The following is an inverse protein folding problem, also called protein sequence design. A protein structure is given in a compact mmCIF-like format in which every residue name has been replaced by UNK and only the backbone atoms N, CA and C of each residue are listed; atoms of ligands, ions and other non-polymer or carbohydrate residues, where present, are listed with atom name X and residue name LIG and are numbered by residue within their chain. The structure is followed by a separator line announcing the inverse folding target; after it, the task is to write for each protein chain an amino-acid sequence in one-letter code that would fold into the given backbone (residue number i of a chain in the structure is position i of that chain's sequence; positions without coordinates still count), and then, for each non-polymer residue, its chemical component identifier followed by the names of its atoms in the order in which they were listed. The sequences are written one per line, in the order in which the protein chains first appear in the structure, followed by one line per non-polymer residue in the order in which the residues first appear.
data_IF_379888505626
#
_entry.id   IF_379888505626
#
_cell.length_a   1.000
_cell.length_b   1.000
_cell.length_c   1.000
_cell.angle_alpha   90.00
_cell.angle_beta   90.00
_cell.angle_gamma   90.00
#
_symmetry.space_group_name_H-M   'P 1'
#
loop_
_entity.id
_entity.type
_entity.pdbx_description
1 polymer ?
#
# COMPACT_ATOMS: atom_id res chain seq x y z
N UNK A 1 -15.46 15.56 14.55
CA UNK A 1 -15.48 16.54 13.86
C UNK A 1 -13.95 16.18 13.20
N UNK A 2 -13.68 15.95 11.77
CA UNK A 2 -12.97 16.00 10.75
C UNK A 2 -12.19 17.02 10.54
N UNK A 3 -11.65 17.47 11.59
CA UNK A 3 -10.82 19.06 11.29
C UNK A 3 -9.57 19.12 10.31
N UNK A 4 -10.49 19.56 9.19
CA UNK A 4 -9.81 19.91 7.63
C UNK A 4 -8.62 21.00 8.26
N UNK A 5 -7.52 20.91 7.62
CA UNK A 5 -6.12 21.87 7.84
C UNK A 5 -6.96 23.20 6.99
N UNK A 6 -6.35 24.52 7.46
CA UNK A 6 -7.14 25.52 6.54
C UNK A 6 -6.29 25.26 5.30
N UNK A 7 -5.10 25.41 4.96
CA UNK A 7 -4.66 25.04 3.86
C UNK A 7 -4.78 24.20 3.09
N UNK A 8 -5.61 23.24 3.40
CA UNK A 8 -6.34 22.06 2.77
C UNK A 8 -7.58 22.90 2.13
N UNK A 9 -8.11 23.61 2.95
CA UNK A 9 -9.43 24.11 2.56
C UNK A 9 -9.02 25.15 1.41
N UNK A 10 -8.38 26.31 1.63
CA UNK A 10 -8.18 26.84 0.84
C UNK A 10 -7.61 26.53 -0.22
N UNK A 11 -6.86 25.79 -0.89
CA UNK A 11 -6.43 24.92 -2.14
C UNK A 11 -7.28 23.97 -2.47
N UNK A 12 -8.26 23.19 -1.87
CA UNK A 12 -9.31 22.61 -2.81
C UNK A 12 -9.98 23.98 -2.81
N UNK A 13 -10.74 25.02 -1.87
CA UNK A 13 -11.16 25.94 -3.07
C UNK A 13 -10.98 26.76 -3.80
N UNK A 14 -9.50 26.88 -3.93
CA UNK A 14 -9.34 27.59 -5.57
C UNK A 14 -9.07 26.37 -6.29
N UNK A 15 -8.98 25.46 -6.26
CA UNK A 15 -9.01 24.05 -7.75
C UNK A 15 -10.49 23.80 -7.75
N UNK A 16 -11.41 23.68 -7.01
CA UNK A 16 -12.80 23.31 -7.24
C UNK A 16 -14.29 24.71 -6.92
N UNK A 17 -13.51 25.01 -6.57
CA UNK A 17 -14.47 26.51 -5.84
C UNK A 17 -15.32 26.32 -5.17
N UNK A 18 -15.70 25.20 -4.28
CA UNK A 18 -16.21 24.94 -3.10
C UNK A 18 -15.48 24.75 -1.77
N UNK A 19 -15.77 25.15 -0.73
CA UNK A 19 -15.12 25.14 0.90
C UNK A 19 -15.91 23.23 1.11
N UNK A 20 -14.86 22.72 1.38
CA UNK A 20 -15.06 21.30 1.76
C UNK A 20 -15.78 21.39 2.88
N UNK A 21 -16.25 22.22 3.75
CA UNK A 21 -17.49 22.41 4.83
C UNK A 21 -18.50 22.88 4.38
N UNK A 22 -18.82 23.19 3.50
CA UNK A 22 -20.40 23.15 2.62
C UNK A 22 -20.85 22.33 1.88
N UNK A 23 -19.70 21.52 1.79
CA UNK A 23 -20.44 19.90 1.02
C UNK A 23 -20.80 18.86 2.16
N UNK A 24 -22.14 18.32 1.91
CA UNK A 24 -22.86 17.38 2.71
C UNK A 24 -22.33 16.17 3.33
N UNK A 25 -21.49 16.02 2.66
CA UNK A 25 -20.96 14.52 2.58
C UNK A 25 -19.67 14.66 2.38
N UNK A 26 -18.31 15.58 2.84
CA UNK A 26 -17.39 15.41 2.08
C UNK A 26 -16.47 13.94 1.92
N UNK A 27 -16.67 13.01 2.66
CA UNK A 27 -16.30 11.92 2.31
C UNK A 27 -16.97 10.90 1.24
N UNK A 28 -17.71 11.55 1.14
CA UNK A 28 -18.30 10.67 -0.53
C UNK A 28 -18.37 11.91 -1.27
N UNK A 29 -18.00 13.02 -1.52
CA UNK A 29 -17.49 13.78 -2.59
C UNK A 29 -16.03 13.52 -3.45
N UNK A 30 -16.40 13.17 -4.54
CA UNK A 30 -15.82 12.66 -5.54
C UNK A 30 -14.64 13.84 -5.72
N UNK A 31 -14.66 15.17 -6.26
CA UNK A 31 -13.70 16.26 -6.11
C UNK A 31 -12.91 16.14 -5.06
N UNK A 32 -13.39 16.03 -3.73
CA UNK A 32 -12.62 16.20 -2.68
C UNK A 32 -11.94 15.17 -2.27
N UNK A 33 -12.21 13.48 -2.52
CA UNK A 33 -11.61 12.35 -2.54
C UNK A 33 -10.19 12.52 -3.47
N UNK A 34 -10.54 13.27 -4.45
CA UNK A 34 -9.62 13.03 -5.84
C UNK A 34 -8.25 14.03 -5.21
N UNK A 35 -8.49 15.42 -4.81
CA UNK A 35 -8.03 16.21 -4.21
C UNK A 35 -6.98 15.73 -2.96
N UNK A 36 -8.07 14.94 -2.15
CA UNK A 36 -7.27 14.30 -0.97
C UNK A 36 -5.79 13.19 -1.43
N UNK A 37 -6.11 12.48 -2.17
CA UNK A 37 -5.25 11.46 -2.81
C UNK A 37 -3.99 12.33 -3.78
N UNK A 38 -4.27 13.40 -4.24
CA UNK A 38 -3.44 14.26 -5.41
C UNK A 38 -2.73 14.67 -4.19
N UNK A 39 -3.03 15.53 -3.22
CA UNK A 39 -2.30 15.60 -2.52
C UNK A 39 -1.07 15.02 -1.45
N UNK A 40 -1.44 13.51 -1.57
CA UNK A 40 -0.29 12.77 -0.85
C UNK A 40 0.85 12.40 -2.43
N UNK A 41 -0.02 12.04 -3.74
CA UNK A 41 0.34 11.55 -4.84
C UNK A 41 1.82 12.79 -5.48
N UNK A 42 1.31 13.95 -5.27
CA UNK A 42 1.87 14.90 -5.41
C UNK A 42 3.53 15.07 -4.49
N UNK A 43 3.33 14.82 -3.41
CA UNK A 43 4.39 14.52 -2.09
C UNK A 43 4.99 13.53 -2.91
N UNK A 44 4.58 12.26 -3.47
CA UNK A 44 5.81 11.38 -3.38
C UNK A 44 6.03 11.38 -5.36
N UNK A 45 5.21 11.95 -6.26
CA UNK A 45 6.18 12.27 -6.96
C UNK A 45 6.80 13.46 -7.36
N UNK A 46 7.09 14.01 -6.53
CA UNK A 46 8.09 15.22 -6.49
C UNK A 46 9.36 14.75 -5.40
N UNK A 47 9.36 13.74 -4.73
CA UNK A 47 10.43 12.66 -3.90
C UNK A 47 11.12 11.85 -5.23
N UNK A 48 10.42 11.12 -5.58
CA UNK A 48 10.14 10.10 -7.06
C UNK A 48 10.99 10.73 -8.10
N UNK A 49 10.76 12.17 -8.05
CA UNK A 49 11.49 12.71 -9.64
C UNK A 49 13.12 13.04 -8.90
N UNK A 50 12.95 13.92 -7.64
CA UNK A 50 14.53 13.72 -6.98
C UNK A 50 15.12 12.27 -6.96
N UNK A 51 14.65 11.83 -6.93
CA UNK A 51 15.69 10.48 -6.78
C UNK A 51 15.76 9.38 -7.78
N UNK A 52 15.02 9.50 -8.71
CA UNK A 52 15.28 9.09 -10.25
C UNK A 52 16.61 10.53 -10.81
N UNK A 53 16.54 11.58 -10.14
CA UNK A 53 17.41 12.19 -11.02
C UNK A 53 18.63 12.10 -10.73
N UNK A 54 19.09 11.41 -9.19
CA UNK A 54 20.18 10.87 -8.50
C UNK A 54 20.30 9.49 -9.44
N UNK A 55 19.73 8.95 -10.49
CA UNK A 55 19.71 7.88 -10.82
C UNK A 55 19.31 6.87 -9.51
N UNK A 56 18.53 6.71 -8.80
CA UNK A 56 18.27 6.11 -7.36
C UNK A 56 17.39 5.29 -8.11
N UNK A 57 17.11 4.06 -7.45
CA UNK A 57 15.08 3.80 -7.39
C UNK A 57 14.78 4.33 -5.83
N UNK A 58 13.27 4.12 -6.21
CA UNK A 58 12.52 4.51 -5.02
C UNK A 58 11.68 3.19 -4.62
N UNK A 59 11.33 2.57 -3.65
CA UNK A 59 10.07 2.13 -3.43
C UNK A 59 9.42 2.84 -2.33
N UNK A 60 7.69 1.88 -2.07
CA UNK A 60 7.17 2.28 -0.85
C UNK A 60 6.06 0.84 -0.05
N UNK A 61 6.72 1.14 1.01
CA UNK A 61 5.58 -0.04 1.99
C UNK A 61 4.26 1.28 2.09
N UNK A 62 3.35 0.09 1.58
CA UNK A 62 1.69 0.87 1.48
C UNK A 62 0.98 0.09 1.58
N UNK A 63 -0.49 0.90 1.78
CA UNK A 63 -1.84 -0.15 2.60
C UNK A 63 -2.03 -1.45 1.23
N UNK A 64 -2.42 -2.50 1.81
CA UNK A 64 -3.05 -3.43 1.11
C UNK A 64 -3.20 -3.48 0.01
N UNK A 65 -4.75 -2.83 -0.45
CA UNK A 65 -5.35 -2.62 -1.99
C UNK A 65 -5.19 -1.29 -2.20
N UNK A 66 -5.78 -1.32 -3.62
CA UNK A 66 -5.63 0.47 -4.08
C UNK A 66 -6.62 0.45 -3.79
N UNK A 67 -7.74 -0.27 -3.55
CA UNK A 67 -8.92 0.33 -3.05
C UNK A 67 -9.05 0.50 -1.37
N UNK A 68 -8.54 -0.41 -0.51
CA UNK A 68 -8.41 0.00 0.96
C UNK A 68 -6.87 1.11 1.11
N UNK A 69 -6.42 1.48 0.05
CA UNK A 69 -5.29 2.60 0.53
C UNK A 69 -5.53 4.14 0.60
N UNK A 70 -6.87 4.10 -0.68
CA UNK A 70 -7.58 5.26 -1.11
C UNK A 70 -8.65 5.70 0.11
N UNK A 71 -9.45 4.21 0.13
CA UNK A 71 -10.50 4.90 1.65
C UNK A 71 -9.60 4.84 2.65
N UNK A 72 -8.38 4.01 3.35
CA UNK A 72 -8.13 4.43 4.63
C UNK A 72 -7.70 5.93 5.32
N UNK A 73 -6.47 5.68 3.86
CA UNK A 73 -4.92 6.86 4.09
C UNK A 73 -4.80 7.19 3.20
N UNK A 74 -5.59 7.64 1.93
CA UNK A 74 -5.51 8.41 1.23
C UNK A 74 -4.45 8.24 0.08
N UNK A 75 -3.57 6.87 0.08
CA UNK A 75 -2.78 6.21 -0.70
C UNK A 75 -3.17 5.96 -2.43
N UNK A 76 -3.04 6.61 -2.96
CA UNK A 76 -2.96 6.27 -4.38
C UNK A 76 -1.79 5.55 -5.38
N UNK A 77 -1.71 4.88 -4.69
CA UNK A 77 0.53 4.27 -4.97
C UNK A 77 -0.09 3.40 -6.23
N UNK A 78 -0.91 2.63 -7.16
CA UNK A 78 -0.75 2.15 -7.92
C UNK A 78 -0.73 3.81 -9.26
N UNK A 79 -0.59 4.96 -9.07
CA UNK A 79 -0.55 6.13 -9.45
C UNK A 79 0.67 6.69 -9.22
N UNK A 80 1.27 6.09 -9.01
CA UNK A 80 3.12 6.72 -8.03
C UNK A 80 3.98 6.31 -8.97
N UNK A 81 4.78 6.74 -9.49
CA UNK A 81 6.06 6.55 -10.40
C UNK A 81 7.33 6.17 -9.30
N UNK A 82 6.81 4.61 -8.88
CA UNK A 82 7.70 4.09 -7.88
C UNK A 82 8.24 2.81 -8.91
N UNK A 83 9.69 2.27 -8.80
CA UNK A 83 10.28 1.14 -8.89
C UNK A 83 9.78 -0.19 -8.76
N UNK A 84 9.17 -0.17 -7.37
CA UNK A 84 8.63 -1.08 -6.72
C UNK A 84 7.85 -0.84 -5.50
N UNK A 85 7.23 -1.60 -5.28
CA UNK A 85 5.88 -1.71 -3.74
C UNK A 85 5.98 -2.60 -3.35
N UNK A 86 5.29 -2.56 -2.19
CA UNK A 86 5.51 -3.49 -0.76
C UNK A 86 3.80 -3.35 0.05
N UNK A 87 2.91 -3.85 -0.49
CA UNK A 87 2.12 -3.74 0.12
C UNK A 87 1.62 -4.43 1.77
N UNK A 88 1.45 -3.90 2.35
CA UNK A 88 0.77 -4.06 4.14
C UNK A 88 -0.35 -5.25 3.93
N UNK A 89 -0.23 -7.02 3.78
CA UNK A 89 -1.37 -7.43 3.50
C UNK A 89 -1.22 -8.01 4.86
N UNK A 90 -0.90 -7.10 6.12
CA UNK A 90 -1.26 -8.40 7.39
C UNK A 90 -2.83 -8.59 7.62
N UNK A 91 -2.78 -10.00 6.96
CA UNK A 91 -4.39 -9.93 7.18
C UNK A 91 -4.82 -10.73 8.55
N UNK A 92 -4.36 -10.94 9.41
CA UNK A 92 -4.43 -10.63 11.16
C UNK A 92 -4.79 -9.52 11.11
N UNK A 93 -4.30 -8.20 11.02
CA UNK A 93 -4.31 -6.88 11.41
C UNK A 93 -6.12 -6.10 10.57
N UNK A 94 -6.82 -7.20 9.38
CA UNK A 94 -7.95 -6.97 9.00
C UNK A 94 -8.82 -8.30 9.15
N UNK A 95 -8.57 -9.18 9.97
CA UNK A 95 -9.11 -10.04 10.50
C UNK A 95 -9.85 -11.55 9.92
N UNK A 96 -8.68 -11.55 8.75
CA UNK A 96 -8.41 -12.42 7.56
C UNK A 96 -7.99 -13.36 7.10
N UNK A 97 -7.93 -14.37 6.61
CA UNK A 97 -7.08 -15.59 6.12
C UNK A 97 -6.18 -15.09 5.02
N UNK A 98 -5.10 -16.48 5.31
CA UNK A 98 -3.93 -16.17 4.07
C UNK A 98 -4.49 -16.12 3.11
N UNK A 99 -5.29 -16.69 2.87
CA UNK A 99 -6.14 -16.53 1.20
C UNK A 99 -6.09 -14.99 0.40
N UNK A 100 -6.16 -14.03 1.70
CA UNK A 100 -6.87 -12.77 1.46
C UNK A 100 -5.37 -12.28 0.92
N UNK A 101 -3.75 -12.50 1.38
CA UNK A 101 -2.98 -12.30 0.96
C UNK A 101 -3.18 -12.36 -0.76
N UNK A 102 -3.39 -13.33 -1.40
CA UNK A 102 -3.41 -13.70 -2.44
C UNK A 102 -4.42 -12.71 -3.40
N UNK A 103 -5.56 -12.55 -3.04
CA UNK A 103 -6.63 -11.35 -3.29
C UNK A 103 -6.02 -10.12 -3.61
N UNK A 104 -5.49 -9.74 -2.04
CA UNK A 104 -4.71 -8.42 -2.44
C UNK A 104 -3.22 -8.15 -3.38
N UNK A 105 -2.72 -9.49 -3.34
CA UNK A 105 -1.51 -9.14 -4.50
C UNK A 105 -2.53 -9.35 -6.04
N UNK A 106 -3.13 -10.01 -6.21
CA UNK A 106 -3.66 -10.32 -7.49
C UNK A 106 -4.37 -8.56 -7.83
N UNK A 107 -5.04 -8.34 -6.81
CA UNK A 107 -5.85 -6.49 -7.11
C UNK A 107 -4.76 -5.89 -7.23
N UNK A 108 -3.61 -5.67 -6.60
CA UNK A 108 -2.66 -5.04 -6.58
C UNK A 108 -1.50 -4.94 -7.74
N UNK A 109 -1.89 -6.39 -8.35
CA UNK A 109 -1.03 -6.44 -9.77
C UNK A 109 -1.55 -6.23 -10.58
N UNK A 110 -2.96 -6.11 -10.93
CA UNK A 110 -3.97 -5.61 -11.78
C UNK A 110 -3.58 -4.19 -12.11
N UNK A 111 -3.62 -3.57 -11.23
CA UNK A 111 -3.70 -2.31 -11.02
C UNK A 111 -2.16 -1.48 -11.44
N UNK A 112 -1.16 -2.42 -11.09
CA UNK A 112 0.58 -1.53 -11.28
C UNK A 112 0.87 -1.71 -12.58
N UNK A 113 0.39 -2.62 -13.73
CA UNK A 113 0.51 -3.33 -14.30
C UNK A 113 2.26 -3.76 -14.69
N UNK A 114 3.09 -3.23 -14.85
CA UNK A 114 4.49 -3.67 -14.79
C UNK A 114 5.47 -3.17 -13.61
N UNK A 115 4.44 -2.36 -13.18
CA UNK A 115 5.67 -2.20 -11.55
C UNK A 115 5.77 -3.36 -10.65
N UNK A 116 6.72 -3.79 -10.33
CA UNK A 116 7.15 -5.24 -9.06
C UNK A 116 6.20 -4.75 -8.24
N UNK A 117 5.82 -5.50 -7.41
CA UNK A 117 5.02 -6.07 -6.47
C UNK A 117 5.49 -7.22 -5.57
N UNK A 118 6.18 -6.59 -3.97
CA UNK A 118 6.16 -7.94 -3.28
C UNK A 118 5.37 -7.92 -1.95
N UNK A 119 4.59 -8.68 -1.64
CA UNK A 119 3.55 -9.20 -0.94
C UNK A 119 4.49 -8.59 0.81
N UNK A 120 4.06 -7.88 1.73
CA UNK A 120 4.45 -7.39 2.78
C UNK A 120 3.42 -8.33 3.96
N UNK A 121 4.75 -9.28 4.62
CA UNK A 121 3.99 -9.79 5.52
C UNK A 121 4.06 -9.62 7.42
N UNK A 122 2.83 -9.55 7.93
CA UNK A 122 2.97 -8.79 9.43
C UNK A 122 3.74 -10.46 9.91
N UNK A 123 5.06 -10.38 10.19
CA UNK A 123 5.74 -12.16 10.93
C UNK A 123 4.91 -12.49 12.22
N UNK A 124 4.98 -11.73 13.23
CA UNK A 124 4.11 -12.10 14.52
C UNK A 124 3.31 -13.41 14.48
N UNK A 125 2.30 -12.85 13.27
CA UNK A 125 1.22 -13.59 12.78
C UNK A 125 1.00 -14.71 11.82
N UNK A 126 2.08 -15.15 11.35
CA UNK A 126 2.74 -16.28 10.80
C UNK A 126 3.57 -16.67 11.55
N UNK A 127 3.27 -18.04 11.99
CA UNK A 127 4.18 -19.08 12.54
C UNK A 127 5.19 -20.07 10.85
N UNK A 128 6.19 -20.45 11.38
CA UNK A 128 6.50 -21.19 10.22
C UNK A 128 5.99 -21.69 9.23
N UNK A 129 5.40 -22.80 9.65
CA UNK A 129 4.18 -23.34 8.36
C UNK A 129 3.41 -22.43 7.69
N UNK A 130 2.59 -21.35 8.26
CA UNK A 130 1.70 -20.59 7.84
C UNK A 130 2.63 -19.56 6.91
N UNK A 131 3.92 -18.69 7.35
CA UNK A 131 5.07 -18.41 6.96
C UNK A 131 5.01 -19.04 5.11
N UNK A 132 5.37 -20.25 5.49
CA UNK A 132 5.30 -20.92 3.68
C UNK A 132 4.41 -20.56 3.24
N UNK A 133 3.21 -20.86 3.82
CA UNK A 133 1.84 -20.52 2.81
C UNK A 133 1.51 -19.50 2.59
N UNK A 134 2.10 -18.53 3.38
CA UNK A 134 1.57 -17.23 2.64
C UNK A 134 2.99 -17.08 1.78
N UNK A 135 4.16 -17.07 1.71
CA UNK A 135 4.65 -16.90 0.57
C UNK A 135 4.40 -17.76 -0.98
N UNK A 136 4.04 -19.16 -0.44
CA UNK A 136 3.38 -19.42 -1.84
C UNK A 136 2.11 -18.87 -2.53
N UNK A 137 1.47 -18.50 -1.54
CA UNK A 137 0.08 -17.82 -1.41
C UNK A 137 -0.07 -16.74 -2.56
N UNK A 138 1.14 -15.51 -1.85
CA UNK A 138 2.03 -14.22 -2.35
C UNK A 138 2.17 -14.47 -4.15
N UNK A 139 3.16 -15.91 -4.34
CA UNK A 139 4.20 -16.16 -5.63
C UNK A 139 3.23 -16.34 -6.41
N UNK A 140 1.87 -17.48 -6.16
CA UNK A 140 0.90 -17.33 -7.18
C UNK A 140 -0.04 -16.67 -7.69
N UNK A 141 -0.49 -15.84 -6.50
CA UNK A 141 -1.00 -14.85 -6.87
C UNK A 141 -0.44 -13.62 -8.20
N UNK A 142 0.67 -13.95 -8.06
CA UNK A 142 1.75 -13.22 -9.33
C UNK A 142 2.21 -12.16 -8.18
N UNK A 143 2.94 -12.04 -7.04
CA UNK A 143 3.83 -11.23 -6.28
C UNK A 143 5.40 -11.43 -7.12
N UNK A 144 6.06 -10.94 -7.22
CA UNK A 144 7.34 -10.50 -7.78
C UNK A 144 8.35 -11.29 -6.75
N UNK A 145 7.50 -10.82 -5.28
CA UNK A 145 8.55 -11.50 -3.56
C UNK A 145 7.63 -10.99 -2.69
N UNK A 146 8.23 -11.71 -1.91
CA UNK A 146 7.99 -10.98 -0.02
C UNK A 146 8.71 -10.03 0.59
N UNK A 147 8.13 -9.09 1.23
CA UNK A 147 9.17 -8.52 2.47
C UNK A 147 8.22 -8.83 3.83
N UNK A 148 8.99 -9.15 5.08
CA UNK A 148 8.55 -9.44 6.17
C UNK A 148 9.06 -8.28 7.36
N UNK A 149 7.92 -7.99 7.78
CA UNK A 149 7.40 -6.75 9.04
C UNK A 149 7.77 -7.76 10.20
N UNK A 150 8.98 -7.82 10.94
CA UNK A 150 9.71 -8.85 11.35
C UNK A 150 9.05 -8.79 12.92
N UNK A 151 9.35 -7.45 13.66
CA UNK A 151 8.77 -7.02 15.18
C UNK A 151 9.20 -8.14 16.22
N UNK A 152 10.89 -8.44 16.17
CA UNK A 152 11.38 -8.85 17.33
C UNK A 152 10.43 -10.92 16.91
N UNK A 153 9.99 -11.01 15.91
CA UNK A 153 9.25 -12.34 15.71
C UNK A 153 9.75 -13.58 15.85
N UNK A 154 10.76 -12.97 14.51
CA UNK A 154 11.96 -13.52 14.01
C UNK A 154 12.74 -14.90 14.76
N UNK A 155 12.51 -16.45 14.37
CA UNK A 155 13.08 -17.64 14.97
C UNK A 155 13.47 -18.01 13.52
N UNK A 156 14.69 -18.95 13.92
CA UNK A 156 15.65 -19.87 12.97
C UNK A 156 14.73 -20.91 12.41
N UNK A 157 13.18 -21.41 13.16
CA UNK A 157 12.84 -21.97 11.89
C UNK A 157 11.91 -21.19 10.92
N UNK A 158 11.68 -20.04 11.03
CA UNK A 158 11.15 -19.18 10.39
C UNK A 158 12.45 -19.15 8.76
N UNK A 159 13.15 -18.86 9.62
CA UNK A 159 14.24 -18.54 8.12
C UNK A 159 14.65 -19.84 7.74
N UNK A 160 14.00 -21.24 8.45
CA UNK A 160 14.32 -22.31 7.50
C UNK A 160 13.19 -22.56 6.53
N UNK A 161 11.73 -22.09 6.81
CA UNK A 161 10.85 -21.67 6.36
C UNK A 161 10.59 -21.03 5.36
N UNK A 162 11.28 -20.02 5.05
CA UNK A 162 11.70 -18.51 4.40
C UNK A 162 12.65 -19.79 3.33
N UNK A 163 13.37 -20.30 3.33
CA UNK A 163 14.55 -20.56 2.54
C UNK A 163 13.62 -21.92 1.54
N UNK A 164 12.86 -22.44 2.41
CA UNK A 164 12.49 -24.05 1.95
C UNK A 164 11.40 -23.24 1.13
N UNK A 165 10.31 -21.97 0.85
CA UNK A 165 9.58 -21.31 0.22
C UNK A 165 9.94 -20.87 -0.91
N UNK A 166 11.11 -19.90 -1.15
CA UNK A 166 11.81 -19.51 -1.96
C UNK A 166 12.89 -20.27 -2.80
N UNK A 167 13.33 -21.36 -2.90
CA UNK A 167 13.93 -22.18 -3.16
C UNK A 167 15.15 -21.92 -3.44
#
# INVERSE_FOLDING_TARGET
MMRYCDVCRERFAALDGRDPLDITDPPADEAWRRFRWDSVTGAVRELAREVHGHGKPISAAVFPTPAIARRLVRQAWDEWPLDRVFPMLYHSFYLEDISWIGDGVRAGAAALGSTPLNAGLYLPALDPPRLGTAITTAREAGADGVSLFEMHGLTDDHLVALRDALG
#
